data_IF_344111758334
#
_entry.id   IF_344111758334
#
_cell.length_a   1.000
_cell.length_b   1.000
_cell.length_c   1.000
_cell.angle_alpha   90.00
_cell.angle_beta   90.00
_cell.angle_gamma   90.00
#
_symmetry.space_group_name_H-M   'P 1'
#
loop_
_entity.id
_entity.type
_entity.pdbx_description
1 polymer ?
#
# COMPACT_ATOMS: atom_id res chain seq x y z
N UNK A 1 -20.15 18.51 -15.02
CA UNK A 1 -20.59 17.52 -13.66
C UNK A 1 -19.98 18.26 -12.69
N UNK A 2 -20.93 18.80 -12.09
CA UNK A 2 -19.95 19.88 -10.67
C UNK A 2 -19.36 18.69 -9.91
N UNK A 3 -18.04 18.59 -10.29
CA UNK A 3 -17.33 17.98 -8.94
C UNK A 3 -17.69 18.60 -7.34
N UNK A 4 -18.66 18.15 -6.70
CA UNK A 4 -18.05 18.79 -4.90
C UNK A 4 -16.73 18.08 -4.51
N UNK A 5 -16.17 18.99 -3.90
CA UNK A 5 -15.22 18.79 -3.48
C UNK A 5 -15.49 18.41 -1.89
N UNK A 6 -15.38 16.34 -1.72
CA UNK A 6 -15.90 16.49 -0.15
C UNK A 6 -14.16 15.84 1.01
N UNK A 7 -13.33 16.45 0.15
CA UNK A 7 -12.59 15.72 1.57
C UNK A 7 -11.79 16.48 2.57
N UNK A 8 -12.95 17.86 2.68
CA UNK A 8 -13.16 18.29 3.98
C UNK A 8 -14.47 17.92 4.78
N UNK A 9 -15.06 16.79 4.46
CA UNK A 9 -15.75 15.61 5.14
C UNK A 9 -14.94 14.64 5.38
N UNK A 10 -14.51 14.06 4.25
CA UNK A 10 -13.94 13.19 4.56
C UNK A 10 -13.02 13.01 5.82
N UNK A 11 -11.68 14.16 5.51
CA UNK A 11 -10.81 14.06 6.41
C UNK A 11 -11.09 13.89 8.03
N UNK A 12 -12.22 14.63 8.60
CA UNK A 12 -12.83 14.71 10.30
C UNK A 12 -13.79 13.42 10.37
N UNK A 13 -14.10 12.72 8.95
CA UNK A 13 -14.95 11.88 8.96
C UNK A 13 -14.28 10.21 9.47
N UNK A 14 -13.36 10.14 8.63
CA UNK A 14 -11.95 9.11 8.98
C UNK A 14 -11.49 9.35 10.27
N UNK A 15 -11.16 10.36 10.71
CA UNK A 15 -10.37 10.53 12.06
C UNK A 15 -11.33 10.05 13.20
N UNK A 16 -12.45 10.13 13.08
CA UNK A 16 -14.06 9.97 14.31
C UNK A 16 -13.78 8.63 14.26
N UNK A 17 -14.18 8.03 13.27
CA UNK A 17 -13.74 6.43 13.09
C UNK A 17 -12.81 5.61 13.71
N UNK A 18 -11.63 5.88 13.17
CA UNK A 18 -10.32 5.48 13.22
C UNK A 18 -9.93 5.84 14.49
N UNK A 19 -10.57 6.81 15.70
CA UNK A 19 -10.04 7.01 16.61
C UNK A 19 -10.57 6.09 17.88
N UNK A 20 -12.04 5.67 17.36
CA UNK A 20 -12.85 4.52 18.21
C UNK A 20 -12.41 3.14 17.86
N UNK A 21 -11.53 3.11 16.50
CA UNK A 21 -11.30 1.68 15.73
C UNK A 21 -10.46 1.47 15.70
N UNK A 22 -8.88 1.64 16.85
CA UNK A 22 -7.95 1.69 16.89
C UNK A 22 -7.47 0.05 16.80
N UNK A 23 -8.43 -1.10 17.08
CA UNK A 23 -7.94 -2.34 17.23
C UNK A 23 -7.90 -2.39 15.82
N UNK A 24 -7.55 -1.63 14.75
CA UNK A 24 -7.61 -1.83 13.21
C UNK A 24 -5.61 -1.82 12.92
N UNK A 25 -5.34 -0.97 14.29
CA UNK A 25 -3.90 -1.02 14.06
C UNK A 25 -3.43 -2.33 14.36
N UNK A 26 -3.31 -3.03 15.38
CA UNK A 26 -3.02 -4.31 16.32
C UNK A 26 -2.72 -5.38 14.95
N UNK A 27 -3.39 -5.74 14.10
CA UNK A 27 -3.42 -6.45 13.31
C UNK A 27 -1.92 -6.49 12.15
N UNK A 28 -1.78 -5.12 12.08
CA UNK A 28 -0.97 -4.38 10.80
C UNK A 28 0.09 -4.24 11.60
N UNK A 29 0.18 -4.57 12.81
CA UNK A 29 1.75 -4.22 13.52
C UNK A 29 2.01 -5.20 13.85
N UNK A 30 1.28 -6.53 14.28
CA UNK A 30 1.57 -8.00 14.38
C UNK A 30 2.22 -8.74 12.82
N UNK A 31 1.39 -8.27 11.36
CA UNK A 31 2.24 -8.67 10.58
C UNK A 31 3.29 -8.40 10.19
N UNK A 32 3.55 -6.76 10.19
CA UNK A 32 4.64 -6.48 9.90
C UNK A 32 6.30 -7.42 10.97
N UNK A 33 5.58 -7.59 11.67
CA UNK A 33 6.62 -7.79 12.92
C UNK A 33 6.82 -9.65 12.69
N UNK A 34 5.70 -10.53 11.84
CA UNK A 34 5.69 -11.72 11.30
C UNK A 34 6.37 -11.67 10.12
N UNK A 35 6.03 -10.46 8.97
CA UNK A 35 7.08 -10.43 7.69
C UNK A 35 8.49 -10.72 7.86
N UNK A 36 8.80 -9.30 9.00
CA UNK A 36 10.08 -9.40 9.26
C UNK A 36 10.80 -10.63 9.94
N UNK A 37 10.70 -11.89 10.75
CA UNK A 37 10.76 -13.05 11.17
C UNK A 37 10.78 -13.99 10.09
N UNK A 38 10.05 -13.99 8.82
CA UNK A 38 9.99 -14.83 7.83
C UNK A 38 10.95 -14.44 6.75
N UNK A 39 11.11 -13.31 6.74
CA UNK A 39 12.50 -12.73 5.72
C UNK A 39 13.46 -12.44 6.39
N UNK A 40 13.28 -12.63 7.53
CA UNK A 40 14.97 -12.49 8.21
C UNK A 40 15.84 -13.78 7.78
N UNK A 41 15.63 -15.05 7.98
CA UNK A 41 16.68 -15.95 7.74
C UNK A 41 17.10 -16.13 5.98
N UNK A 42 16.65 -15.16 5.09
CA UNK A 42 16.58 -15.56 3.96
C UNK A 42 17.76 -14.78 2.98
N UNK A 43 19.14 -15.47 2.66
CA UNK A 43 20.50 -15.24 2.12
C UNK A 43 19.86 -15.73 0.61
N UNK A 44 18.96 -14.56 0.30
CA UNK A 44 19.36 -14.04 -1.59
C UNK A 44 17.35 -14.59 -1.50
N UNK A 45 17.50 -14.60 -2.86
CA UNK A 45 15.85 -14.86 -3.62
C UNK A 45 15.47 -15.64 -3.68
N UNK A 46 14.67 -16.38 -2.76
CA UNK A 46 14.26 -18.05 -3.00
C UNK A 46 12.67 -17.63 -3.71
N UNK A 47 12.13 -18.22 -4.63
CA UNK A 47 10.69 -18.40 -5.19
C UNK A 47 9.77 -18.83 -4.57
N UNK A 48 10.30 -20.17 -3.63
CA UNK A 48 9.14 -20.59 -2.72
C UNK A 48 8.28 -19.06 -1.63
N UNK A 49 9.44 -18.86 -0.97
CA UNK A 49 9.15 -17.90 0.13
C UNK A 49 9.07 -16.56 -0.77
N UNK A 50 9.12 -16.22 -2.03
CA UNK A 50 8.59 -15.16 -2.61
C UNK A 50 6.97 -15.18 -2.84
N UNK A 51 6.51 -16.27 -3.10
CA UNK A 51 5.47 -17.46 -2.94
C UNK A 51 4.70 -17.33 -1.64
N UNK A 52 5.19 -17.72 -0.45
CA UNK A 52 4.68 -17.69 0.98
C UNK A 52 4.52 -16.43 1.05
N UNK A 53 5.33 -15.30 0.84
CA UNK A 53 5.04 -13.95 0.71
C UNK A 53 4.24 -13.35 0.75
N UNK A 54 3.80 -13.83 -0.46
CA UNK A 54 2.90 -13.25 -1.50
C UNK A 54 1.31 -13.60 -0.76
N UNK A 55 1.45 -15.07 -0.46
CA UNK A 55 -0.08 -16.18 0.38
C UNK A 55 0.14 -15.36 1.68
N UNK A 56 0.75 -15.00 2.22
CA UNK A 56 0.87 -14.58 3.58
C UNK A 56 0.11 -13.15 3.69
N UNK A 57 0.82 -11.83 2.52
CA UNK A 57 -0.07 -10.80 2.12
C UNK A 57 -1.27 -10.66 2.15
N UNK A 58 -1.58 -11.70 0.88
CA UNK A 58 -2.91 -11.94 1.02
C UNK A 58 -4.02 -12.41 1.78
N UNK A 59 -3.48 -13.30 2.67
CA UNK A 59 -4.10 -13.59 4.33
C UNK A 59 -4.44 -12.57 4.96
N UNK A 60 -3.65 -12.04 4.87
CA UNK A 60 -3.51 -10.78 5.88
C UNK A 60 -4.54 -9.62 5.36
N UNK A 61 -4.18 -9.21 4.31
CA UNK A 61 -5.08 -8.26 3.33
C UNK A 61 -6.70 -8.67 3.93
N UNK A 62 -6.76 -9.91 3.22
CA UNK A 62 -8.25 -10.28 3.03
C UNK A 62 -9.03 -10.17 5.14
N UNK A 63 -8.60 -10.53 5.39
CA UNK A 63 -9.01 -10.42 7.15
C UNK A 63 -8.98 -8.78 7.24
N UNK A 64 -7.80 -8.06 6.79
CA UNK A 64 -7.64 -6.97 7.33
C UNK A 64 -8.58 -6.08 6.58
N UNK A 65 -8.98 -5.97 4.96
CA UNK A 65 -9.67 -5.31 4.69
C UNK A 65 -11.69 -5.74 5.11
N UNK A 66 -11.46 -6.82 5.35
CA UNK A 66 -12.59 -6.99 5.98
C UNK A 66 -12.84 -6.40 6.95
N UNK A 67 -12.34 -5.97 7.90
CA UNK A 67 -12.25 -5.38 8.92
C UNK A 67 -12.47 -4.49 8.82
N UNK A 68 -12.01 -3.38 7.80
CA UNK A 68 -12.44 -2.03 7.84
C UNK A 68 -13.76 -1.55 6.49
N UNK A 69 -14.51 -3.22 6.13
CA UNK A 69 -15.89 -2.55 5.45
C UNK A 69 -16.99 -3.05 6.71
N UNK A 70 -16.46 -3.82 7.55
CA UNK A 70 -17.49 -4.22 8.92
C UNK A 70 -17.59 -3.30 9.52
N UNK A 71 -16.57 -2.53 10.17
CA UNK A 71 -16.22 -1.01 10.57
C UNK A 71 -16.68 0.17 9.92
N UNK A 72 -17.17 0.26 8.88
CA UNK A 72 -18.22 1.11 8.70
C UNK A 72 -19.11 0.17 7.90
N UNK A 73 -20.11 -0.27 8.24
CA UNK A 73 -21.57 -0.96 8.20
C UNK A 73 -21.60 -0.98 9.99
N UNK A 74 -21.11 -1.21 10.62
CA UNK A 74 -21.05 -1.03 12.20
C UNK A 74 -21.38 0.62 12.45
N UNK A 75 -20.68 1.27 12.15
CA UNK A 75 -20.82 3.07 12.42
C UNK A 75 -22.07 3.74 11.32
N UNK A 76 -22.63 3.28 10.56
CA UNK A 76 -24.06 3.42 9.98
C UNK A 76 -25.00 3.80 11.24
N UNK A 77 -25.26 3.35 12.39
CA UNK A 77 -25.85 3.14 13.62
C UNK A 77 -25.42 4.52 14.15
N UNK A 78 -25.95 6.02 14.14
CA UNK A 78 -25.68 6.89 14.83
C UNK A 78 -26.55 6.59 16.19
N UNK A 79 -27.12 6.18 16.51
CA UNK A 79 -28.14 6.15 17.91
C UNK A 79 -27.23 5.18 19.16
N UNK A 80 -25.84 4.59 18.99
CA UNK A 80 -25.75 3.85 19.24
C UNK A 80 -24.54 4.21 20.97
N UNK A 81 -24.63 3.57 22.24
CA UNK A 81 -24.10 4.64 22.96
C UNK A 81 -22.16 4.51 22.94
N UNK A 82 -21.56 5.27 23.25
CA UNK A 82 -19.94 4.76 23.02
C UNK A 82 -19.53 3.48 23.69
N UNK A 83 -19.85 2.78 25.12
CA UNK A 83 -19.60 1.34 25.38
C UNK A 83 -19.61 0.60 23.95
N UNK A 84 -21.24 0.71 23.56
CA UNK A 84 -21.43 -0.52 22.55
C UNK A 84 -20.47 -0.01 20.88
N UNK A 85 -20.41 1.33 20.95
CA UNK A 85 -19.14 1.82 19.77
C UNK A 85 -18.11 1.27 20.00
N UNK A 86 -17.68 0.86 21.22
CA UNK A 86 -16.14 0.22 21.68
C UNK A 86 -16.37 -1.23 21.30
N UNK A 87 -17.46 -1.95 21.94
CA UNK A 87 -17.65 -3.70 21.82
C UNK A 87 -18.00 -3.89 20.39
N UNK A 88 -18.81 -3.21 19.61
CA UNK A 88 -18.36 -3.26 18.41
C UNK A 88 -17.06 -2.89 17.18
N UNK A 89 -15.89 -1.91 17.99
CA UNK A 89 -15.16 -2.60 17.68
C UNK A 89 -13.65 -3.11 18.07
N UNK A 90 -14.17 -4.22 18.83
CA UNK A 90 -13.61 -5.00 19.84
C UNK A 90 -13.81 -6.22 18.80
N UNK A 91 -15.43 -6.45 18.54
CA UNK A 91 -16.25 -7.65 17.82
C UNK A 91 -15.34 -7.55 16.44
N UNK A 92 -14.61 -6.03 15.72
CA UNK A 92 -14.20 -6.35 14.24
C UNK A 92 -12.70 -7.73 14.28
N UNK A 93 -12.14 -7.79 15.50
CA UNK A 93 -10.99 -8.76 15.24
C UNK A 93 -11.60 -10.13 14.92
N UNK A 94 -12.91 -10.60 15.06
CA UNK A 94 -13.58 -11.86 14.39
C UNK A 94 -14.16 -12.01 13.66
N UNK A 95 -13.73 -10.73 12.56
CA UNK A 95 -13.93 -10.54 11.25
C UNK A 95 -12.93 -10.59 10.12
N UNK A 96 -11.41 -10.88 10.97
CA UNK A 96 -10.60 -10.75 10.10
C UNK A 96 -10.75 -12.12 9.58
N UNK A 97 -10.73 -13.81 10.51
CA UNK A 97 -10.72 -14.77 9.80
C UNK A 97 -12.06 -15.19 8.96
N UNK A 98 -13.34 -14.61 8.87
CA UNK A 98 -14.44 -14.87 8.20
C UNK A 98 -13.81 -13.65 6.31
N UNK A 99 -13.18 -12.76 6.77
CA UNK A 99 -12.44 -12.33 5.55
C UNK A 99 -11.76 -13.05 4.68
N UNK A 100 -10.73 -13.67 5.38
CA UNK A 100 -9.58 -14.53 4.59
C UNK A 100 -10.42 -15.65 4.23
N UNK A 101 -11.34 -16.28 4.55
CA UNK A 101 -11.89 -17.34 4.06
C UNK A 101 -12.93 -16.58 3.04
N UNK A 102 -13.23 -15.61 3.07
CA UNK A 102 -14.33 -15.16 1.76
C UNK A 102 -13.75 -14.39 0.59
N UNK A 103 -12.53 -14.02 0.92
CA UNK A 103 -11.92 -12.80 0.02
C UNK A 103 -10.44 -13.49 -0.53
N UNK A 104 -9.55 -14.26 0.46
CA UNK A 104 -7.94 -14.55 -0.36
C UNK A 104 -8.08 -15.23 -1.28
N UNK A 105 -8.70 -15.70 -2.09
CA UNK A 105 -8.37 -15.99 -3.69
C UNK A 105 -8.94 -15.06 -4.40
N UNK A 106 -9.74 -14.10 -4.44
CA UNK A 106 -10.08 -12.83 -5.14
C UNK A 106 -8.46 -11.73 -4.76
N UNK A 107 -8.18 -11.42 -3.25
CA UNK A 107 -7.24 -10.78 -3.11
C UNK A 107 -5.73 -11.44 -3.74
N UNK A 108 -5.40 -12.52 -3.67
CA UNK A 108 -4.37 -13.63 -3.61
C UNK A 108 -4.17 -12.68 -5.53
N UNK A 109 -4.94 -13.03 -6.25
CA UNK A 109 -4.77 -13.20 -7.65
C UNK A 109 -4.77 -11.57 -7.98
N UNK A 110 -5.31 -10.78 -7.74
CA UNK A 110 -5.37 -9.21 -7.45
C UNK A 110 -4.11 -8.66 -6.95
N UNK A 111 -3.18 -9.37 -6.48
CA UNK A 111 -1.65 -9.19 -6.05
C UNK A 111 -1.04 -9.89 -7.19
N UNK A 112 -1.02 -10.79 -7.48
CA UNK A 112 -0.90 -11.52 -8.45
C UNK A 112 -0.37 -10.47 -10.13
N UNK A 113 -1.46 -10.22 -10.60
CA UNK A 113 -2.38 -9.25 -11.38
C UNK A 113 -1.10 -7.45 -11.29
N UNK A 114 -1.10 -7.47 -9.99
CA UNK A 114 -0.92 -6.20 -10.09
C UNK A 114 1.07 -6.23 -10.29
N UNK A 115 1.51 -6.94 -10.01
CA UNK A 115 2.74 -7.71 -9.50
C UNK A 115 3.15 -7.71 -11.33
N UNK A 116 2.34 -8.52 -11.74
CA UNK A 116 2.54 -9.05 -13.22
C UNK A 116 2.65 -7.75 -14.58
N UNK A 117 1.76 -6.56 -13.59
CA UNK A 117 1.74 -5.64 -14.60
C UNK A 117 2.98 -4.57 -14.35
N UNK A 118 3.44 -4.36 -13.42
CA UNK A 118 4.90 -4.22 -12.53
C UNK A 118 5.89 -4.44 -13.71
N UNK A 119 5.50 -5.86 -13.42
CA UNK A 119 7.25 -6.27 -14.24
C UNK A 119 6.74 -6.59 -15.81
N UNK A 120 5.93 -6.23 -16.37
CA UNK A 120 5.68 -6.04 -17.70
C UNK A 120 5.97 -4.79 -18.19
N UNK A 121 6.17 -3.90 -17.51
CA UNK A 121 6.55 -2.63 -17.88
C UNK A 121 7.53 -2.24 -17.49
N UNK A 122 7.93 -2.82 -16.50
CA UNK A 122 10.01 -3.16 -15.97
C UNK A 122 10.73 -3.41 -16.69
N UNK A 123 10.04 -4.25 -17.36
CA UNK A 123 10.84 -5.00 -18.48
C UNK A 123 10.96 -4.69 -19.85
N UNK A 124 9.36 -4.01 -20.38
CA UNK A 124 9.59 -3.22 -21.58
C UNK A 124 10.15 -1.59 -21.42
N UNK A 125 10.40 -1.40 -20.58
CA UNK A 125 11.51 0.06 -19.86
C UNK A 125 12.84 -0.51 -20.11
N UNK A 126 12.97 -1.37 -19.87
CA UNK A 126 14.71 -1.66 -19.84
C UNK A 126 14.81 -2.60 -20.93
N UNK A 127 14.39 -3.50 -21.67
CA UNK A 127 14.11 -3.52 -23.40
C UNK A 127 14.20 -2.49 -24.04
N UNK A 128 14.04 -1.55 -23.93
CA UNK A 128 14.11 -0.67 -24.74
C UNK A 128 15.11 1.08 -24.58
N UNK A 129 15.34 0.95 -22.78
CA UNK A 129 16.32 2.09 -22.04
C UNK A 129 17.75 0.69 -21.32
N UNK A 130 17.16 -0.16 -21.19
CA UNK A 130 18.65 -0.73 -20.78
C UNK A 130 20.16 -1.42 -21.12
N UNK A 131 19.99 -0.74 -22.55
CA UNK A 131 21.21 -0.73 -22.98
C UNK A 131 22.69 0.01 -22.36
N UNK A 132 22.96 -0.48 -21.75
CA UNK A 132 24.57 0.08 -20.78
C UNK A 132 25.55 0.15 -21.46
N UNK A 133 26.69 0.91 -21.22
CA UNK A 133 27.96 0.76 -22.45
C UNK A 133 28.84 0.31 -21.07
N UNK A 134 28.55 0.93 -19.91
CA UNK A 134 29.44 1.13 -19.10
C UNK A 134 29.58 -0.29 -18.12
N UNK A 135 28.58 -0.38 -18.31
CA UNK A 135 28.20 -2.28 -17.87
C UNK A 135 26.91 -3.11 -18.27
N UNK A 136 27.24 -4.26 -18.12
CA UNK A 136 26.27 -5.29 -18.52
C UNK A 136 25.46 -5.60 -16.88
N UNK A 137 24.07 -6.07 -17.45
CA UNK A 137 23.38 -6.13 -15.90
C UNK A 137 23.51 -7.21 -15.27
N UNK A 138 24.69 -7.85 -16.07
CA UNK A 138 24.98 -9.40 -15.63
C UNK A 138 25.99 -9.01 -14.56
N UNK A 139 26.96 -7.84 -14.77
CA UNK A 139 27.85 -7.75 -13.83
C UNK A 139 27.39 -6.03 -13.13
N UNK A 140 26.10 -5.85 -13.01
CA UNK A 140 25.66 -5.07 -11.68
C UNK A 140 26.10 -5.98 -10.11
N UNK A 141 27.04 -5.31 -9.59
CA UNK A 141 26.78 -5.92 -8.29
C UNK A 141 25.96 -6.66 -7.86
N UNK A 142 25.73 -8.03 -7.86
CA UNK A 142 24.81 -8.50 -6.84
C UNK A 142 24.58 -8.03 -5.36
N UNK A 143 25.51 -7.34 -5.27
CA UNK A 143 25.59 -7.02 -3.61
C UNK A 143 25.79 -5.46 -3.57
N UNK A 144 25.35 -4.25 -4.25
CA UNK A 144 24.67 -2.83 -3.88
C UNK A 144 24.10 -2.98 -2.52
N UNK A 145 24.66 -4.01 -1.55
CA UNK A 145 24.05 -4.14 0.08
C UNK A 145 24.59 -3.08 0.79
N UNK A 146 25.92 -2.38 0.38
CA UNK A 146 26.50 -1.29 1.41
C UNK A 146 26.28 -0.59 0.41
N UNK A 147 25.87 1.37 1.21
CA UNK A 147 26.46 2.26 1.11
C UNK A 147 27.55 2.86 0.07
N UNK A 148 28.65 2.00 0.37
CA UNK A 148 30.00 2.10 0.16
C UNK A 148 30.33 1.82 -1.84
N UNK A 149 29.60 0.54 -1.71
CA UNK A 149 29.51 -0.04 -2.86
C UNK A 149 28.87 0.08 -4.19
N UNK A 150 27.59 1.16 -3.42
CA UNK A 150 26.39 1.83 -4.61
C UNK A 150 27.63 3.22 -4.59
N UNK A 151 28.13 3.95 -3.67
CA UNK A 151 28.92 5.19 -4.36
C UNK A 151 30.54 5.10 -5.39
N UNK A 152 30.63 3.53 -5.12
CA UNK A 152 31.98 2.97 -5.87
C UNK A 152 31.46 2.67 -7.53
N UNK A 153 30.44 2.04 -7.04
CA UNK A 153 29.97 1.63 -8.83
C UNK A 153 29.39 3.08 -9.22
N UNK A 154 28.89 4.02 -8.70
CA UNK A 154 28.08 5.33 -8.99
C UNK A 154 29.34 6.06 -9.87
N UNK A 155 30.13 6.18 -9.08
CA UNK A 155 31.43 6.84 -9.48
C UNK A 155 32.22 6.02 -11.10
N UNK A 156 32.02 5.00 -11.17
CA UNK A 156 32.72 3.97 -12.18
C UNK A 156 31.88 4.03 -13.49
N UNK A 157 30.68 4.19 -13.38
CA UNK A 157 29.99 4.64 -14.72
C UNK A 157 30.17 6.06 -15.22
N UNK A 158 29.63 6.06 -16.69
CA UNK A 158 29.54 7.22 -17.60
C UNK A 158 28.87 7.63 -17.26
N UNK A 159 28.64 9.31 -17.18
CA UNK A 159 27.90 9.80 -17.08
C UNK A 159 26.93 9.86 -18.20
N UNK A 160 26.90 9.55 -19.28
CA UNK A 160 25.90 8.85 -20.16
C UNK A 160 24.57 8.25 -19.48
N UNK A 161 25.60 6.84 -19.24
CA UNK A 161 24.80 5.72 -18.23
C UNK A 161 24.26 5.99 -17.27
N UNK A 162 24.53 7.40 -16.45
CA UNK A 162 23.91 7.89 -15.24
C UNK A 162 22.44 8.41 -15.49
N UNK A 163 22.78 8.73 -16.34
CA UNK A 163 21.34 9.78 -17.34
C UNK A 163 20.45 8.64 -17.52
N UNK A 164 20.73 7.89 -18.41
CA UNK A 164 20.09 6.98 -18.50
C UNK A 164 19.47 5.85 -17.38
N UNK A 165 20.18 5.89 -16.28
CA UNK A 165 19.51 5.15 -15.08
C UNK A 165 18.16 6.16 -14.64
N UNK A 166 18.54 7.61 -14.33
CA UNK A 166 17.80 8.21 -13.74
C UNK A 166 16.65 8.42 -15.03
N UNK A 167 16.28 8.20 -16.08
CA UNK A 167 15.78 8.42 -16.74
C UNK A 167 14.76 6.89 -16.54
N UNK A 168 15.23 6.04 -16.70
CA UNK A 168 14.86 4.38 -16.08
C UNK A 168 14.22 4.80 -14.70
N UNK A 169 14.39 4.73 -14.00
CA UNK A 169 13.85 5.42 -12.63
C UNK A 169 12.96 6.30 -12.61
N UNK A 170 13.15 7.27 -13.27
CA UNK A 170 11.78 8.72 -13.33
C UNK A 170 10.56 7.76 -13.87
N UNK A 171 11.20 7.08 -15.22
CA UNK A 171 9.86 6.69 -15.97
C UNK A 171 9.41 5.09 -15.03
N UNK A 172 9.95 4.66 -14.47
CA UNK A 172 9.14 4.09 -13.53
C UNK A 172 8.36 4.26 -12.02
N UNK A 173 9.67 5.39 -11.34
CA UNK A 173 8.60 5.49 -10.72
C UNK A 173 7.12 6.44 -10.91
N UNK A 174 7.32 7.62 -12.21
CA UNK A 174 6.11 8.06 -12.68
C UNK A 174 4.95 6.84 -13.04
N UNK A 175 5.27 5.37 -13.58
CA UNK A 175 4.78 4.62 -14.01
C UNK A 175 4.00 4.04 -12.74
N UNK A 176 4.59 3.80 -11.60
CA UNK A 176 4.22 2.78 -10.54
C UNK A 176 3.49 3.81 -9.64
N UNK A 177 3.56 4.97 -9.78
CA UNK A 177 3.22 6.06 -9.14
C UNK A 177 1.89 6.00 -9.72
N UNK A 178 1.51 6.53 -11.33
CA UNK A 178 0.26 6.22 -11.80
C UNK A 178 -0.79 5.41 -11.89
N UNK A 179 -0.08 4.02 -11.92
CA UNK A 179 -0.87 2.75 -11.83
C UNK A 179 -1.07 2.70 -10.71
N UNK A 180 -0.69 2.71 -9.47
CA UNK A 180 -0.93 3.04 -8.01
C UNK A 180 -2.23 3.90 -7.74
N UNK A 181 -2.31 5.56 -8.38
CA UNK A 181 -3.36 6.13 -7.87
C UNK A 181 -4.27 5.23 -8.98
N UNK A 182 -4.38 5.30 -10.32
CA UNK A 182 -5.67 4.49 -11.09
C UNK A 182 -6.02 3.33 -10.02
N UNK A 183 -5.09 2.34 -9.68
CA UNK A 183 -5.91 1.70 -9.41
C UNK A 183 -6.03 1.25 -7.54
N UNK A 184 -5.72 2.36 -7.02
CA UNK A 184 -6.06 2.53 -5.55
C UNK A 184 -7.51 2.02 -4.67
N UNK A 185 -8.09 1.46 -5.53
CA UNK A 185 -9.62 1.59 -5.20
C UNK A 185 -9.89 0.21 -5.12
N UNK A 186 -8.81 -0.99 -5.78
CA UNK A 186 -9.26 -2.13 -6.37
C UNK A 186 -9.63 -3.48 -5.23
N UNK A 187 -8.84 -3.16 -3.90
CA UNK A 187 -8.93 -3.60 -2.76
C UNK A 187 -10.28 -3.67 -2.50
N UNK A 188 -10.78 -2.32 -2.11
CA UNK A 188 -12.16 -1.93 -1.43
C UNK A 188 -13.56 -2.50 -2.82
N UNK A 189 -13.10 -2.34 -4.07
CA UNK A 189 -13.86 -3.12 -5.17
C UNK A 189 -14.39 -4.56 -4.70
N UNK A 190 -13.11 -5.46 -4.34
CA UNK A 190 -13.67 -6.72 -4.14
C UNK A 190 -14.16 -6.58 -2.44
N UNK A 191 -13.73 -6.17 -1.24
CA UNK A 191 -14.69 -6.34 -0.29
C UNK A 191 -15.86 -6.17 -0.02
N UNK A 192 -16.40 -4.70 -0.77
CA UNK A 192 -17.42 -4.26 -0.72
C UNK A 192 -18.34 -4.59 -1.72
N UNK A 193 -18.17 -4.87 -2.93
CA UNK A 193 -18.70 -5.09 -3.93
C UNK A 193 -18.52 -6.64 -3.93
N UNK A 194 -17.61 -7.75 -3.49
CA UNK A 194 -17.61 -9.03 -4.17
C UNK A 194 -17.16 -8.91 -5.57
N UNK A 195 -16.35 -7.67 -6.24
CA UNK A 195 -15.83 -8.06 -7.22
C UNK A 195 -14.65 -8.84 -7.47
N UNK A 196 -14.76 -10.09 -8.45
CA UNK A 196 -13.09 -10.70 -8.97
C UNK A 196 -12.46 -9.44 -9.08
N UNK A 197 -10.92 -10.03 -9.37
CA UNK A 197 -10.17 -9.22 -9.18
C UNK A 197 -9.66 -8.42 -10.62
N UNK A 198 -10.24 -8.63 -11.92
CA UNK A 198 -9.84 -7.94 -13.19
C UNK A 198 -10.81 -7.22 -12.45
N UNK A 199 -12.30 -7.74 -12.80
CA UNK A 199 -13.39 -6.20 -12.47
C UNK A 199 -13.42 -5.09 -11.63
N UNK A 200 -12.26 -5.47 -10.65
CA UNK A 200 -12.00 -4.36 -9.54
C UNK A 200 -11.10 -3.57 -10.14
N UNK A 201 -9.89 -4.15 -11.01
CA UNK A 201 -8.89 -3.27 -11.66
C UNK A 201 -9.53 -2.04 -12.14
N UNK A 202 -10.72 -3.02 -12.99
CA UNK A 202 -11.60 -1.75 -13.57
C UNK A 202 -12.16 -0.63 -13.20
N UNK A 203 -13.16 -1.26 -12.23
CA UNK A 203 -13.58 -0.48 -11.31
C UNK A 203 -13.03 0.66 -10.46
N UNK A 204 -11.74 0.28 -10.09
CA UNK A 204 -10.88 1.50 -9.44
C UNK A 204 -10.28 1.97 -10.09
N UNK A 205 -10.13 1.97 -11.58
CA UNK A 205 -9.76 3.00 -13.13
C UNK A 205 -11.23 3.75 -13.09
N UNK A 206 -11.88 3.26 -13.05
CA UNK A 206 -13.44 3.77 -13.87
C UNK A 206 -13.96 4.94 -12.17
N UNK A 207 -13.80 4.49 -11.37
CA UNK A 207 -13.33 5.52 -10.59
C UNK A 207 -13.11 6.75 -10.17
N UNK A 208 -11.98 6.47 -10.08
CA UNK A 208 -10.72 7.79 -10.27
C UNK A 208 -10.99 8.32 -11.71
N UNK A 209 -11.30 7.77 -12.49
CA UNK A 209 -11.67 8.80 -13.73
C UNK A 209 -13.21 9.27 -13.69
N UNK A 210 -14.40 8.95 -12.80
CA UNK A 210 -15.33 9.56 -12.82
C UNK A 210 -15.24 10.82 -11.80
N UNK A 211 -14.13 11.20 -10.94
CA UNK A 211 -13.59 11.97 -9.97
C UNK A 211 -12.98 12.35 -9.65
N UNK A 212 -11.49 12.82 -10.84
CA UNK A 212 -10.35 12.67 -10.32
C UNK A 212 -9.88 13.90 -9.34
N UNK A 213 -10.72 14.75 -9.29
CA UNK A 213 -10.35 15.67 -8.09
C UNK A 213 -10.36 15.21 -7.14
N UNK A 214 -11.09 14.09 -6.17
CA UNK A 214 -11.27 13.76 -5.05
C UNK A 214 -10.48 12.71 -4.91
N UNK A 215 -10.39 12.28 -5.95
CA UNK A 215 -9.80 10.72 -5.50
C UNK A 215 -7.67 11.29 -5.78
N UNK A 216 -7.52 12.60 -6.41
CA UNK A 216 -6.25 13.00 -6.65
C UNK A 216 -5.89 13.08 -5.21
N UNK A 217 -6.53 14.19 -4.87
CA UNK A 217 -6.60 14.55 -3.42
C UNK A 217 -6.51 13.96 -2.35
N UNK A 218 -7.44 12.57 -2.38
CA UNK A 218 -6.97 11.29 -1.54
C UNK A 218 -5.16 11.11 -1.37
N UNK A 219 -5.13 10.57 -2.70
CA UNK A 219 -3.80 10.33 -3.26
C UNK A 219 -2.72 10.66 -2.67
N UNK A 220 -3.00 12.18 -3.29
CA UNK A 220 -1.58 13.37 -2.93
C UNK A 220 -1.84 13.32 -1.10
N UNK A 221 -2.76 13.34 -0.07
CA UNK A 221 -2.98 13.56 0.71
C UNK A 221 -1.67 12.22 1.50
N UNK A 222 -2.02 11.06 1.12
CA UNK A 222 -1.75 10.06 1.37
C UNK A 222 0.08 9.98 0.98
N UNK A 223 0.03 10.19 -0.12
CA UNK A 223 1.99 10.34 -0.56
C UNK A 223 2.52 11.70 0.47
N UNK A 224 1.78 12.50 0.60
CA UNK A 224 2.78 13.96 1.43
C UNK A 224 2.71 13.22 3.03
N UNK A 225 1.85 12.18 3.16
CA UNK A 225 1.74 11.84 4.70
C UNK A 225 3.05 10.63 4.49
N UNK A 226 3.23 9.62 4.19
CA UNK A 226 4.02 8.84 3.84
C UNK A 226 5.66 9.48 3.87
N UNK A 227 5.89 10.91 2.95
CA UNK A 227 6.84 11.34 2.94
C UNK A 227 7.44 12.30 4.14
N UNK A 228 5.85 12.66 4.81
CA UNK A 228 6.40 13.40 5.91
C UNK A 228 6.71 12.01 6.93
N UNK A 229 6.69 10.94 7.23
CA UNK A 229 6.82 9.76 8.27
C UNK A 229 8.04 9.70 7.82
N UNK A 230 8.28 9.21 6.40
CA UNK A 230 9.93 9.12 6.19
C UNK A 230 10.71 10.08 6.49
N UNK A 231 10.75 11.24 6.26
CA UNK A 231 11.42 12.18 6.52
C UNK A 231 11.68 12.24 8.33
N UNK A 232 10.34 12.19 8.74
CA UNK A 232 10.70 12.08 10.13
C UNK A 232 11.64 11.07 10.57
N UNK A 233 11.29 9.44 10.29
CA UNK A 233 11.88 8.77 10.42
C UNK A 233 14.20 9.15 9.82
N UNK A 234 14.33 9.58 9.03
CA UNK A 234 15.69 9.89 9.04
C UNK A 234 15.98 10.98 9.88
N UNK A 235 15.27 11.60 10.58
CA UNK A 235 15.44 13.04 11.50
C UNK A 235 15.70 11.90 12.66
N UNK A 236 14.78 11.33 13.23
CA UNK A 236 14.68 11.28 14.39
C UNK A 236 15.41 9.58 14.63
N UNK A 237 15.50 8.20 13.51
CA UNK A 237 15.59 7.34 13.91
C UNK A 237 17.13 6.89 14.18
N UNK A 238 18.02 7.29 15.01
CA UNK A 238 18.44 7.16 15.37
C UNK A 238 18.43 6.40 16.55
N UNK A 239 17.84 6.91 17.58
CA UNK A 239 17.14 6.81 18.94
C UNK A 239 16.45 5.12 18.82
N UNK A 240 16.05 4.18 19.43
CA UNK A 240 15.07 3.10 19.43
C UNK A 240 13.69 3.65 19.65
N UNK A 241 13.49 4.68 20.65
CA UNK A 241 12.18 4.91 21.04
C UNK A 241 11.89 5.61 19.88
N UNK A 242 12.73 6.91 19.10
CA UNK A 242 12.00 7.67 18.11
C UNK A 242 11.82 6.39 16.86
N UNK A 243 12.45 5.84 16.40
CA UNK A 243 11.81 4.46 15.88
C UNK A 243 10.78 4.09 16.13
N UNK A 244 10.23 3.65 17.58
CA UNK A 244 8.96 2.93 17.75
C UNK A 244 7.60 3.84 17.56
N UNK A 245 8.26 4.93 18.34
CA UNK A 245 7.05 6.66 17.95
C UNK A 245 6.99 6.54 16.38
N UNK A 246 8.00 6.12 15.24
CA UNK A 246 7.62 6.83 14.23
C UNK A 246 7.07 5.64 13.27
N UNK A 247 6.98 4.38 13.92
CA UNK A 247 6.85 3.06 13.06
C UNK A 247 5.14 2.87 13.76
N UNK A 248 4.88 3.64 15.11
CA UNK A 248 3.36 3.55 15.43
C UNK A 248 2.52 4.62 14.02
N UNK A 249 3.56 5.97 14.19
CA UNK A 249 2.55 6.93 13.12
C UNK A 249 2.96 6.78 11.73
N UNK A 250 3.80 5.54 11.29
CA UNK A 250 3.39 4.94 9.90
C UNK A 250 2.38 3.80 9.92
N UNK A 251 2.04 3.43 10.86
CA UNK A 251 1.13 2.28 11.08
C UNK A 251 -0.52 3.45 11.19
N UNK A 252 -0.34 3.85 11.91
CA UNK A 252 -1.69 4.74 12.27
C UNK A 252 -2.04 5.56 10.76
N UNK A 253 -0.82 5.89 9.79
CA UNK A 253 -1.37 7.08 8.63
C UNK A 253 -1.97 5.68 7.81
N UNK A 254 -1.23 4.53 7.51
CA UNK A 254 -1.95 3.30 6.47
C UNK A 254 -3.28 2.96 6.96
N UNK A 255 -3.33 2.83 8.47
CA UNK A 255 -4.99 2.18 8.90
C UNK A 255 -5.86 3.62 8.24
N UNK A 256 -5.48 4.87 8.89
CA UNK A 256 -6.38 6.22 8.04
C UNK A 256 -6.38 6.23 6.80
N UNK A 257 -5.60 6.02 6.05
CA UNK A 257 -5.79 6.24 4.76
C UNK A 257 -6.43 5.04 4.13
N UNK A 258 -6.13 3.80 4.59
CA UNK A 258 -6.90 2.57 4.80
C UNK A 258 -8.34 3.04 4.44
N UNK A 259 -9.05 3.33 5.76
CA UNK A 259 -10.21 3.67 6.19
C UNK A 259 -11.04 5.55 5.54
N UNK A 260 -10.19 5.78 4.77
CA UNK A 260 -10.46 7.23 3.90
C UNK A 260 -10.80 6.70 3.05
N UNK A 261 -10.27 5.13 2.09
CA UNK A 261 -10.14 4.67 0.72
C UNK A 261 -11.37 4.17 1.19
N UNK A 262 -11.89 3.47 2.08
CA UNK A 262 -12.94 2.61 2.33
C UNK A 262 -14.41 3.39 1.78
N UNK A 263 -14.40 4.99 2.95
CA UNK A 263 -15.10 5.47 3.19
C UNK A 263 -15.76 6.14 1.70
N UNK A 264 -14.35 7.28 1.34
CA UNK A 264 -14.47 7.59 0.46
C UNK A 264 -15.68 6.66 -0.88
N UNK A 265 -14.75 4.96 -1.11
CA UNK A 265 -15.60 3.69 -2.17
C UNK A 265 -17.14 3.82 -1.88
N UNK A 266 -17.31 3.78 -0.57
CA UNK A 266 -18.86 3.24 -0.37
C UNK A 266 -19.77 4.57 -0.33
N UNK A 267 -19.31 5.67 -0.04
CA UNK A 267 -20.56 6.94 0.11
C UNK A 267 -20.63 7.61 -0.56
N UNK A 268 -19.02 7.89 -1.45
CA UNK A 268 -18.92 8.99 -1.93
C UNK A 268 -18.59 8.92 -3.52
N UNK A 269 -18.31 7.64 -3.87
CA UNK A 269 -17.93 7.42 -5.10
C UNK A 269 -19.23 7.61 -6.24
#
# INVERSE_FOLDING_TARGET
MKTQIVIHKLIPRTFNIVKVNQVLIMPFLMFLLLVVVVLSPVGGINPFILVAVIALKSVFLSGWLNMFHMCLENTNNDNISDEQKTINSLNLYKEFFPGVGKYFQKIFWGVLIFLLAVNIVESVIFHFLGNFKSFSLENLPQTLGTKADFVAFWNKISHVDKIKIIKIAAIDMSFIGLFSYLTMFWTQSIVAEDKNPVNAFVLSIKTVLNDPINTFLIFAFMIISFIFVFVLNLLLGENILSQLLTLMLFAYVIVYYTMMTFLYFERYR
#
